data_IF_961514897592
#
_entry.id   IF_961514897592
#
_cell.length_a   1.000
_cell.length_b   1.000
_cell.length_c   1.000
_cell.angle_alpha   90.00
_cell.angle_beta   90.00
_cell.angle_gamma   90.00
#
_symmetry.space_group_name_H-M   'P 1'
#
loop_
_entity.id
_entity.type
_entity.pdbx_description
1 polymer ?
#
# COMPACT_ATOMS: atom_id res chain seq x y z
N UNK A 1 10.18 31.83 0.59
CA UNK A 1 9.32 31.03 1.55
C UNK A 1 10.09 29.49 1.30
N UNK A 2 9.73 29.03 2.18
CA UNK A 2 9.73 27.52 2.69
C UNK A 2 9.28 26.19 1.62
N UNK A 3 9.32 26.09 0.96
CA UNK A 3 8.79 25.25 0.09
C UNK A 3 8.44 23.52 0.13
N UNK A 4 8.28 23.90 1.98
CA UNK A 4 8.16 22.44 2.91
C UNK A 4 6.51 22.05 2.52
N UNK A 5 6.35 20.85 2.31
CA UNK A 5 5.35 20.38 2.30
C UNK A 5 4.82 19.46 3.64
N UNK A 6 3.65 18.98 4.51
CA UNK A 6 3.36 18.33 5.26
C UNK A 6 2.05 17.73 4.69
N UNK A 7 2.64 16.44 5.38
CA UNK A 7 2.03 15.11 5.30
C UNK A 7 1.44 14.02 6.30
N UNK A 8 -0.02 14.44 6.68
CA UNK A 8 -0.77 13.79 7.77
C UNK A 8 -0.81 12.28 7.70
N UNK A 9 -0.84 11.83 8.38
CA UNK A 9 -1.41 10.26 8.76
C UNK A 9 -2.37 10.44 10.07
N UNK A 10 -3.36 10.63 9.21
CA UNK A 10 -4.76 10.81 9.84
C UNK A 10 -6.06 9.63 9.91
N UNK A 11 -5.94 8.75 10.97
CA UNK A 11 -6.75 7.59 11.27
C UNK A 11 -8.08 8.06 11.91
N UNK A 12 -8.85 8.44 11.20
CA UNK A 12 -10.10 9.04 10.84
C UNK A 12 -11.62 7.93 10.73
N UNK A 13 -12.53 7.65 11.23
CA UNK A 13 -13.56 7.59 10.31
C UNK A 13 -14.68 7.76 9.57
N UNK A 14 -14.70 9.53 9.83
CA UNK A 14 -15.15 10.46 9.19
C UNK A 14 -14.59 11.27 8.03
N UNK A 15 -15.08 11.14 6.79
CA UNK A 15 -14.23 12.08 5.89
C UNK A 15 -14.25 13.33 6.00
N UNK A 16 -15.18 14.05 6.50
CA UNK A 16 -15.94 15.38 6.80
C UNK A 16 -14.36 15.88 7.63
N UNK A 17 -14.79 15.03 9.08
CA UNK A 17 -13.75 15.50 10.09
C UNK A 17 -11.80 15.67 9.53
N UNK A 18 -11.99 14.52 8.63
CA UNK A 18 -10.68 14.33 7.52
C UNK A 18 -10.27 15.75 6.62
N UNK A 19 -11.53 16.24 6.12
CA UNK A 19 -11.00 17.15 5.09
C UNK A 19 -10.89 18.51 5.89
N UNK A 20 -10.65 18.74 7.42
CA UNK A 20 -10.48 19.98 8.27
C UNK A 20 -9.35 19.88 8.51
N UNK A 21 -8.29 18.77 8.29
CA UNK A 21 -7.00 18.56 8.40
C UNK A 21 -6.07 19.50 7.48
N UNK A 22 -7.01 19.57 6.15
CA UNK A 22 -6.83 19.73 4.95
C UNK A 22 -7.01 21.43 4.73
N UNK A 23 -7.53 22.29 4.95
CA UNK A 23 -7.95 23.58 5.12
C UNK A 23 -6.41 24.06 4.83
N UNK A 24 -6.10 25.16 3.82
CA UNK A 24 -5.29 25.96 3.34
C UNK A 24 -4.42 26.84 4.26
N UNK A 25 -4.58 26.67 5.87
CA UNK A 25 -3.98 26.62 6.78
C UNK A 25 -3.07 25.62 7.33
N UNK A 26 -3.63 24.90 7.05
CA UNK A 26 -3.05 23.45 8.10
C UNK A 26 -2.42 22.40 7.37
N UNK A 27 -2.97 21.40 6.89
CA UNK A 27 -1.67 20.35 6.42
C UNK A 27 -2.15 20.21 4.82
N UNK A 28 -0.97 19.98 4.00
CA UNK A 28 -1.25 20.26 2.60
C UNK A 28 -1.96 18.92 1.94
N UNK A 29 -1.97 17.68 2.49
CA UNK A 29 -2.15 16.50 1.93
C UNK A 29 -2.32 15.33 3.52
N UNK A 30 -3.01 14.32 3.34
CA UNK A 30 -2.93 13.71 4.43
C UNK A 30 -2.92 12.06 3.61
N UNK A 31 -2.72 10.71 4.27
CA UNK A 31 -3.05 9.68 3.87
C UNK A 31 -4.79 9.11 4.24
N UNK A 32 -5.46 8.69 2.75
CA UNK A 32 -6.66 8.15 2.74
C UNK A 32 -6.67 6.94 3.06
N UNK A 33 -6.97 6.56 4.18
CA UNK A 33 -7.55 5.33 4.83
C UNK A 33 -8.88 4.51 4.52
N UNK A 34 -9.82 5.63 4.27
CA UNK A 34 -10.98 4.92 3.92
C UNK A 34 -10.86 4.34 2.86
N UNK A 35 -9.98 4.38 1.27
CA UNK A 35 -9.29 4.14 -0.13
C UNK A 35 -8.54 3.01 0.51
N UNK A 36 -7.48 3.00 1.49
CA UNK A 36 -6.67 2.02 1.70
C UNK A 36 -7.36 0.70 2.36
N UNK A 37 -8.52 1.19 3.45
CA UNK A 37 -9.42 -0.26 4.13
C UNK A 37 -10.53 -0.87 3.44
N UNK A 38 -10.39 -0.11 1.84
CA UNK A 38 -11.70 -0.59 1.20
C UNK A 38 -11.24 -2.12 0.57
N UNK A 39 -12.35 -3.10 0.53
CA UNK A 39 -11.82 -4.44 0.18
C UNK A 39 -12.39 -3.78 -1.49
N UNK A 40 -11.75 -5.15 -1.90
CA UNK A 40 -11.28 -5.36 -3.10
C UNK A 40 -13.25 -5.66 -3.79
N UNK A 41 -14.09 -4.16 -3.66
CA UNK A 41 -15.75 -4.55 -4.06
C UNK A 41 -15.72 -2.97 -5.03
N UNK A 42 -16.29 -3.11 -5.91
CA UNK A 42 -16.35 -2.18 -7.19
C UNK A 42 -17.44 -0.87 -6.46
N UNK A 43 -18.51 -1.40 -6.24
CA UNK A 43 -19.23 0.02 -5.35
C UNK A 43 -18.72 0.58 -4.59
N UNK A 44 -18.05 -0.03 -3.27
CA UNK A 44 -17.51 0.72 -2.34
C UNK A 44 -16.39 1.26 -2.79
N UNK A 45 -15.59 0.58 -4.09
CA UNK A 45 -13.96 2.00 -3.95
C UNK A 45 -14.75 3.15 -5.01
N UNK A 46 -15.56 3.18 -5.66
CA UNK A 46 -16.68 4.09 -6.12
C UNK A 46 -16.96 4.96 -5.18
N UNK A 47 -17.30 3.88 -4.09
CA UNK A 47 -18.09 5.26 -2.89
C UNK A 47 -17.11 5.69 -2.06
N UNK A 48 -15.66 5.35 -2.06
CA UNK A 48 -14.69 5.87 -1.17
C UNK A 48 -14.27 7.14 -2.30
N UNK A 49 -14.08 6.81 -3.33
CA UNK A 49 -13.03 7.76 -4.29
C UNK A 49 -14.24 9.02 -4.13
N UNK A 50 -15.33 8.56 -4.53
CA UNK A 50 -16.74 9.81 -5.08
C UNK A 50 -16.79 10.61 -3.61
N UNK A 51 -16.61 9.92 -2.28
CA UNK A 51 -16.63 10.71 -1.37
C UNK A 51 -15.47 11.65 -1.37
N UNK A 52 -14.50 10.96 -1.06
CA UNK A 52 -12.87 11.27 -0.77
C UNK A 52 -12.63 12.99 -1.85
N UNK A 53 -13.71 12.73 -2.96
CA UNK A 53 -13.39 14.10 -4.14
C UNK A 53 -14.34 14.99 -3.70
N UNK A 54 -15.06 14.81 -3.33
CA UNK A 54 -16.04 15.63 -2.88
C UNK A 54 -15.98 16.32 -1.39
N UNK A 55 -15.63 15.32 -0.28
CA UNK A 55 -14.92 16.52 0.73
C UNK A 55 -14.02 17.18 0.81
N UNK A 56 -12.94 16.86 -0.07
CA UNK A 56 -11.79 17.36 -0.63
C UNK A 56 -11.76 18.86 -1.17
N UNK A 57 -13.01 18.70 -2.00
CA UNK A 57 -13.05 19.76 -2.64
C UNK A 57 -13.86 21.65 -2.22
N UNK A 58 -14.31 21.12 -1.59
CA UNK A 58 -14.68 22.57 -0.39
C UNK A 58 -13.47 23.03 0.27
N UNK A 59 -12.52 22.26 0.49
CA UNK A 59 -11.28 22.69 1.36
C UNK A 59 -10.38 23.19 0.19
N UNK A 60 -10.62 22.88 -1.31
CA UNK A 60 -9.35 22.92 -2.03
C UNK A 60 -8.10 22.10 -2.25
N UNK A 61 -8.26 21.02 -1.39
CA UNK A 61 -7.16 20.33 -1.11
C UNK A 61 -7.34 19.14 -1.75
N UNK A 62 -5.69 18.52 -2.58
CA UNK A 62 -5.71 17.36 -3.10
C UNK A 62 -6.49 16.37 -2.56
N UNK A 63 -6.65 15.16 -3.41
CA UNK A 63 -7.05 13.97 -3.22
C UNK A 63 -5.73 13.16 -3.10
N UNK A 64 -5.70 11.82 -2.23
CA UNK A 64 -4.84 10.93 -2.08
C UNK A 64 -5.17 9.52 -2.13
N UNK A 65 -4.28 8.44 -2.73
CA UNK A 65 -4.26 7.58 -2.87
C UNK A 65 -3.58 6.69 -2.41
N UNK A 66 -3.55 5.37 -1.59
CA UNK A 66 -2.73 4.27 -0.90
C UNK A 66 -3.46 3.12 -0.88
N UNK A 67 -2.75 2.40 -1.44
CA UNK A 67 -2.90 0.68 -1.31
C UNK A 67 -2.47 0.26 -0.12
N UNK A 68 -1.29 0.37 0.31
CA UNK A 68 -0.41 -0.07 1.01
C UNK A 68 0.85 0.93 2.23
N UNK A 69 1.12 0.49 3.40
CA UNK A 69 2.05 1.36 3.84
C UNK A 69 2.94 0.32 5.11
N UNK A 70 3.18 0.54 5.58
CA UNK A 70 4.32 -0.07 6.33
C UNK A 70 3.41 -0.35 7.84
N UNK A 71 1.80 -0.45 7.87
CA UNK A 71 1.17 -0.97 8.82
C UNK A 71 0.42 -1.89 8.32
N UNK A 72 0.16 -2.01 7.60
CA UNK A 72 -0.97 -2.18 7.05
C UNK A 72 -0.44 -3.71 6.25
N UNK A 73 -1.07 -5.00 5.84
CA UNK A 73 -0.81 -6.31 4.89
C UNK A 73 -0.73 -5.82 3.83
N UNK A 74 0.34 -6.31 2.73
CA UNK A 74 0.65 -6.28 1.53
C UNK A 74 -0.83 -6.20 0.49
N UNK A 75 -0.81 -5.30 0.07
CA UNK A 75 -2.03 -5.25 -1.24
C UNK A 75 -2.01 -6.42 -1.71
N UNK A 76 -1.08 -7.42 -2.28
CA UNK A 76 -1.33 -8.78 -3.13
C UNK A 76 -2.06 -9.66 -1.58
N UNK A 77 -1.50 -9.51 -0.61
CA UNK A 77 -2.28 -10.77 0.22
C UNK A 77 -3.45 -10.39 0.73
N UNK A 78 -3.83 -8.80 1.03
CA UNK A 78 -5.18 -8.45 1.34
C UNK A 78 -6.10 -8.68 0.10
N UNK A 79 -5.89 -8.00 -0.69
CA UNK A 79 -6.80 -8.35 -2.35
C UNK A 79 -7.12 -9.89 -2.16
N UNK A 80 -6.09 -11.20 -1.43
CA UNK A 80 -6.38 -12.78 -2.43
C UNK A 80 -7.22 -12.76 -1.04
N UNK A 81 -7.27 -12.38 -0.16
CA UNK A 81 -8.36 -12.87 0.50
C UNK A 81 -10.28 -12.99 0.52
N UNK A 82 -10.55 -13.64 1.42
CA UNK A 82 -11.67 -13.63 0.87
C UNK A 82 -12.73 -12.43 1.47
N UNK A 83 -12.08 -11.56 2.55
CA UNK A 83 -12.17 -10.09 3.19
C UNK A 83 -11.18 -9.70 3.20
N UNK A 84 -11.42 -8.88 1.87
CA UNK A 84 -9.86 -8.17 1.14
C UNK A 84 -10.27 -6.35 1.72
N UNK A 85 -10.86 -5.94 3.18
CA UNK A 85 -10.73 -5.26 3.97
C UNK A 85 -9.19 -5.02 4.36
N UNK A 86 -9.33 -3.73 5.46
CA UNK A 86 -8.06 -3.87 6.31
C UNK A 86 -9.13 -3.21 7.52
N UNK A 87 -8.86 -4.01 8.44
CA UNK A 87 -8.83 -3.79 9.93
C UNK A 87 -7.97 -4.08 10.89
N UNK A 88 -7.23 -3.37 12.08
CA UNK A 88 -6.40 -3.92 12.81
C UNK A 88 -6.95 -4.98 13.34
N UNK A 89 -8.54 -4.58 13.88
CA UNK A 89 -8.84 -5.70 14.97
C UNK A 89 -8.82 -7.03 14.42
N UNK A 90 -8.85 -7.38 13.20
CA UNK A 90 -9.34 -8.76 12.36
C UNK A 90 -8.32 -9.39 12.01
N UNK A 91 -6.57 -8.65 12.14
CA UNK A 91 -5.55 -9.23 11.50
C UNK A 91 -5.62 -10.29 12.22
N UNK A 92 -5.32 -11.54 11.73
CA UNK A 92 -4.63 -13.04 12.59
C UNK A 92 -3.52 -13.56 11.66
N UNK A 93 -2.70 -14.82 11.55
CA UNK A 93 -2.19 -15.55 11.58
C UNK A 93 -2.88 -16.62 10.53
N UNK A 94 -2.07 -16.98 10.06
CA UNK A 94 -3.00 -18.33 8.69
C UNK A 94 -4.03 -17.67 8.08
N UNK A 95 -4.53 -16.48 7.84
CA UNK A 95 -5.56 -16.11 7.00
C UNK A 95 -5.29 -16.65 5.52
N UNK A 96 -6.02 -18.11 5.44
CA UNK A 96 -6.47 -17.90 3.82
C UNK A 96 -6.08 -17.12 2.48
N UNK A 97 -5.01 -17.13 1.37
CA UNK A 97 -5.27 -16.11 0.89
C UNK A 97 -5.10 -16.64 -0.61
N UNK A 98 -5.13 -16.48 -1.67
CA UNK A 98 -5.46 -16.73 -2.98
C UNK A 98 -4.06 -15.63 -3.56
N UNK A 99 -3.36 -15.90 -3.89
CA UNK A 99 -2.25 -15.13 -4.23
C UNK A 99 -2.23 -14.48 -5.43
N UNK A 100 -2.16 -15.20 -6.36
CA UNK A 100 -3.17 -15.12 -7.82
C UNK A 100 -4.13 -14.39 -8.30
N UNK A 101 -5.00 -14.51 -7.82
CA UNK A 101 -5.70 -13.45 -7.63
C UNK A 101 -5.40 -12.43 -7.12
N UNK A 102 -5.36 -12.57 -5.70
CA UNK A 102 -4.70 -11.23 -5.19
C UNK A 102 -3.38 -10.45 -5.67
N UNK A 103 -2.52 -11.02 -6.50
CA UNK A 103 -1.91 -10.40 -7.59
C UNK A 103 -2.58 -9.33 -8.45
N UNK A 104 -3.66 -10.29 -9.55
CA UNK A 104 -4.26 -10.09 -10.68
C UNK A 104 -5.24 -8.32 -9.81
N UNK A 105 -5.53 -8.78 -9.04
CA UNK A 105 -6.74 -7.54 -8.23
C UNK A 105 -5.73 -6.40 -7.90
N UNK A 106 -4.61 -6.60 -7.17
CA UNK A 106 -3.18 -5.42 -7.02
C UNK A 106 -2.66 -4.44 -8.47
N UNK A 107 -2.88 -5.38 -9.19
CA UNK A 107 -2.12 -4.80 -10.48
C UNK A 107 -3.66 -4.20 -10.93
N UNK A 108 -4.71 -4.38 -10.58
CA UNK A 108 -6.05 -3.20 -11.07
C UNK A 108 -6.52 -2.08 -10.48
N UNK A 109 -5.71 -2.71 -9.16
CA UNK A 109 -5.97 -1.35 -7.86
C UNK A 109 -4.72 -0.27 -7.89
N UNK A 110 -3.20 -1.02 -8.68
CA UNK A 110 -2.48 0.04 -9.25
C UNK A 110 -2.78 0.48 -9.96
N UNK A 111 -3.51 0.34 -11.35
CA UNK A 111 -3.54 1.23 -12.37
C UNK A 111 -4.77 2.13 -11.97
N UNK A 112 -5.47 1.79 -11.15
CA UNK A 112 -7.02 2.70 -10.36
C UNK A 112 -6.60 3.73 -9.77
N UNK A 113 -5.77 3.45 -9.30
CA UNK A 113 -5.09 4.33 -7.76
C UNK A 113 -4.34 5.73 -9.36
N UNK A 114 -3.58 4.77 -9.91
CA UNK A 114 -2.88 5.95 -10.69
C UNK A 114 -3.53 6.32 -11.99
N UNK A 115 -4.78 6.10 -12.18
CA UNK A 115 -5.55 6.67 -12.64
C UNK A 115 -6.49 7.97 -12.12
N UNK A 116 -6.30 7.69 -11.18
CA UNK A 116 -7.07 8.72 -10.23
C UNK A 116 -6.54 10.11 -10.06
N UNK A 117 -7.36 11.45 -10.65
CA UNK A 117 -6.65 12.99 -9.75
C UNK A 117 -5.81 12.59 -8.25
N UNK A 118 -4.89 13.76 -8.10
CA UNK A 118 -4.10 14.09 -6.90
C UNK A 118 -2.70 13.32 -6.86
N UNK A 119 -2.60 12.52 -5.46
CA UNK A 119 -1.06 12.25 -4.98
C UNK A 119 -1.16 10.89 -4.87
N UNK A 120 -0.21 10.08 -5.44
CA UNK A 120 -0.41 8.64 -5.03
C UNK A 120 0.90 8.31 -4.25
N UNK A 121 0.85 7.55 -3.23
CA UNK A 121 1.67 6.85 -2.08
C UNK A 121 2.33 5.50 -2.22
N UNK A 122 3.24 5.06 -2.50
CA UNK A 122 3.67 4.12 -2.92
C UNK A 122 4.39 3.58 -2.07
N UNK A 123 4.00 2.52 -1.42
CA UNK A 123 4.86 1.51 -0.95
C UNK A 123 5.82 0.78 -1.10
N UNK A 124 7.35 0.48 -0.77
CA UNK A 124 7.97 0.17 -0.93
C UNK A 124 7.50 -1.84 -0.97
N UNK A 125 8.05 -1.98 -2.49
CA UNK A 125 7.65 -3.56 -2.66
C UNK A 125 6.23 -3.53 -3.44
N UNK A 126 5.55 -2.82 -3.26
CA UNK A 126 4.28 -2.41 -4.02
C UNK A 126 4.59 -2.91 -5.56
N UNK A 127 4.93 -1.72 -6.35
CA UNK A 127 5.94 -1.95 -7.94
C UNK A 127 6.20 -3.74 -7.52
N UNK A 128 6.72 -4.17 -6.78
CA UNK A 128 7.25 -5.36 -7.12
C UNK A 128 6.56 -6.60 -6.95
N UNK A 129 4.86 -6.31 -6.92
CA UNK A 129 3.49 -7.07 -6.19
C UNK A 129 4.05 -7.90 -4.75
N UNK A 130 4.94 -7.84 -4.19
CA UNK A 130 5.49 -8.84 -2.83
C UNK A 130 3.91 -8.78 -2.19
N UNK A 131 3.69 -10.04 -1.60
CA UNK A 131 2.82 -10.51 -0.69
C UNK A 131 3.19 -10.48 0.38
N UNK A 132 2.31 -9.78 1.59
CA UNK A 132 2.25 -10.27 2.87
C UNK A 132 3.58 -11.47 3.03
N UNK A 133 4.35 -11.42 3.92
CA UNK A 133 5.45 -12.53 4.27
C UNK A 133 5.10 -13.00 5.42
N UNK A 134 4.76 -13.76 6.11
CA UNK A 134 5.19 -15.02 7.30
C UNK A 134 6.63 -14.98 7.76
N UNK A 135 6.30 -13.99 9.40
CA UNK A 135 7.75 -14.44 10.37
C UNK A 135 6.99 -14.97 10.99
N UNK A 136 8.53 -15.92 11.42
CA UNK A 136 8.51 -16.73 12.28
C UNK A 136 8.31 -16.65 13.85
N UNK A 137 7.23 -17.29 14.88
CA UNK A 137 6.81 -16.79 15.87
C UNK A 137 7.95 -16.04 16.72
N UNK A 138 9.17 -16.41 16.92
CA UNK A 138 10.63 -16.32 17.09
C UNK A 138 10.85 -15.19 16.88
N UNK A 139 10.97 -14.72 15.42
CA UNK A 139 11.62 -13.43 15.02
C UNK A 139 10.74 -12.59 14.99
N UNK A 140 10.04 -12.87 15.16
CA UNK A 140 8.54 -11.38 15.10
C UNK A 140 9.66 -10.19 16.41
N UNK A 141 9.15 -8.81 15.64
CA UNK A 141 9.84 -7.73 16.47
C UNK A 141 9.13 -6.62 17.00
N UNK A 142 8.24 -6.43 16.22
CA UNK A 142 6.80 -5.50 16.32
C UNK A 142 6.28 -5.81 18.04
N UNK A 143 6.81 -4.47 18.28
CA UNK A 143 5.67 -4.49 19.84
C UNK A 143 4.57 -5.06 19.70
N UNK A 144 3.38 -4.43 18.38
CA UNK A 144 1.82 -4.68 18.83
C UNK A 144 1.62 -6.36 18.91
N UNK A 145 2.85 -7.14 18.48
CA UNK A 145 2.25 -8.94 18.80
C UNK A 145 2.21 -9.06 20.41
N UNK A 146 3.05 -8.28 20.87
CA UNK A 146 4.08 -8.57 22.42
C UNK A 146 3.18 -8.08 23.09
N UNK A 147 2.40 -7.03 22.69
CA UNK A 147 1.28 -6.48 23.57
C UNK A 147 -0.02 -7.13 23.81
N UNK A 148 -0.51 -7.79 22.37
CA UNK A 148 -1.52 -8.13 21.91
C UNK A 148 -1.46 -9.47 22.80
N UNK A 149 -0.57 -10.32 24.05
CA UNK A 149 -0.19 -11.36 23.58
C UNK A 149 -0.03 -12.69 23.03
N UNK A 150 0.89 -12.03 22.09
CA UNK A 150 0.79 -13.07 20.76
C UNK A 150 -0.38 -13.63 20.16
N UNK A 151 -1.36 -12.73 19.81
CA UNK A 151 -2.83 -12.79 18.90
C UNK A 151 -2.39 -12.42 17.64
N UNK A 152 -1.86 -10.85 17.24
CA UNK A 152 -1.87 -10.02 16.39
C UNK A 152 -0.75 -10.94 15.55
N UNK A 153 -0.48 -11.04 14.68
CA UNK A 153 1.12 -10.49 13.73
C UNK A 153 1.35 -10.11 13.73
N UNK A 154 1.10 -8.55 14.56
CA UNK A 154 1.78 -7.34 13.94
C UNK A 154 2.14 -6.86 12.69
N UNK A 155 2.94 -5.65 12.34
CA UNK A 155 3.42 -5.67 10.91
C UNK A 155 4.38 -5.69 10.64
N UNK A 156 5.40 -6.76 10.73
CA UNK A 156 6.86 -7.11 10.57
C UNK A 156 6.44 -7.84 9.12
N UNK A 157 5.60 -8.23 8.48
CA UNK A 157 5.07 -9.34 7.23
C UNK A 157 5.16 -7.82 6.38
N UNK A 158 5.04 -7.38 6.67
CA UNK A 158 5.24 -5.86 5.20
C UNK A 158 6.64 -5.05 5.26
N UNK A 159 7.13 -5.38 6.88
CA UNK A 159 8.48 -4.55 6.26
C UNK A 159 9.29 -6.00 6.50
N UNK A 160 9.86 -7.11 5.87
CA UNK A 160 10.67 -7.32 5.50
C UNK A 160 11.36 -6.88 3.95
N UNK A 161 12.91 -7.17 4.27
CA UNK A 161 13.82 -6.59 3.23
C UNK A 161 13.77 -7.13 1.58
N UNK A 162 13.66 -6.15 0.88
CA UNK A 162 13.11 -5.82 -0.45
C UNK A 162 14.26 -7.04 -1.20
N UNK A 163 13.51 -7.81 -2.10
CA UNK A 163 14.68 -8.11 -3.10
C UNK A 163 15.09 -7.77 -4.24
N UNK A 164 16.60 -7.60 -4.50
CA UNK A 164 17.14 -7.05 -5.51
C UNK A 164 17.93 -7.66 -6.32
N UNK A 165 18.21 -8.35 -5.78
CA UNK A 165 18.75 -9.36 -7.00
C UNK A 165 18.48 -11.13 -6.59
N UNK A 166 17.92 -11.72 -7.33
CA UNK A 166 17.48 -12.92 -7.12
C UNK A 166 18.66 -13.69 -6.15
N UNK A 167 19.92 -13.86 -7.29
CA UNK A 167 21.05 -15.13 -7.17
C UNK A 167 21.78 -14.02 -6.33
N UNK A 168 22.04 -13.21 -5.06
CA UNK A 168 22.51 -12.32 -4.69
C UNK A 168 22.16 -12.89 -3.23
N UNK A 169 23.22 -13.30 -2.34
CA UNK A 169 23.20 -13.53 -0.58
C UNK A 169 21.89 -12.57 -0.47
N UNK A 170 20.76 -13.01 0.44
CA UNK A 170 19.65 -12.06 0.69
C UNK A 170 18.79 -11.18 0.17
N UNK A 171 18.66 -12.23 -1.23
CA UNK A 171 18.37 -11.35 -2.53
C UNK A 171 18.61 -9.77 -2.47
N UNK A 172 20.40 -9.77 -2.69
CA UNK A 172 20.71 -8.56 -2.76
C UNK A 172 20.53 -7.37 -1.99
N UNK A 173 19.63 -7.72 -0.78
CA UNK A 173 19.69 -6.74 0.42
C UNK A 173 21.03 -6.17 0.89
N UNK A 174 22.24 -6.36 0.62
CA UNK A 174 23.81 -5.99 1.32
C UNK A 174 24.13 -6.47 2.49
N UNK A 175 23.72 -6.92 3.18
CA UNK A 175 23.95 -7.90 4.54
C UNK A 175 22.60 -9.21 5.16
N UNK A 176 23.21 -9.35 6.32
CA UNK A 176 21.90 -10.33 6.71
C UNK A 176 20.61 -9.23 7.59
N UNK A 177 19.30 -9.75 7.24
CA UNK A 177 18.41 -9.01 6.78
C UNK A 177 17.89 -8.87 8.66
N UNK A 178 17.20 -8.26 9.31
CA UNK A 178 16.97 -7.80 10.31
C UNK A 178 15.90 -8.61 10.52
N UNK A 179 14.76 -8.47 9.82
CA UNK A 179 13.89 -9.28 9.42
C UNK A 179 13.68 -10.61 8.41
N UNK A 180 13.56 -12.34 8.66
CA UNK A 180 14.05 -12.96 8.02
C UNK A 180 13.25 -13.04 6.42
N UNK A 181 13.90 -13.23 5.36
CA UNK A 181 13.11 -13.06 3.88
C UNK A 181 12.46 -15.07 4.19
N UNK A 182 11.70 -14.65 3.53
CA UNK A 182 10.56 -15.82 3.42
C UNK A 182 10.98 -16.80 2.36
N UNK A 183 11.26 -17.99 2.11
CA UNK A 183 11.35 -18.95 0.90
C UNK A 183 10.61 -18.36 -0.28
N UNK A 184 11.28 -18.64 -1.20
CA UNK A 184 10.67 -18.60 -2.62
C UNK A 184 10.50 -16.18 -2.92
N UNK A 185 11.26 -15.90 -1.83
CA UNK A 185 11.38 -14.15 -2.15
C UNK A 185 11.94 -13.79 -3.28
N UNK A 186 13.38 -14.35 -3.52
CA UNK A 186 13.94 -14.08 -4.50
C UNK A 186 12.93 -14.20 -5.81
N UNK A 187 12.35 -14.73 -6.01
CA UNK A 187 11.35 -14.87 -6.97
C UNK A 187 10.18 -13.67 -7.45
N UNK A 188 10.93 -12.24 -6.59
CA UNK A 188 10.29 -10.86 -6.88
C UNK A 188 10.90 -9.87 -6.42
N UNK A 189 12.45 -10.74 -7.26
CA UNK A 189 13.67 -9.51 -7.05
C UNK A 189 13.23 -8.91 -8.46
N UNK A 190 13.74 -7.35 -8.34
CA UNK A 190 13.89 -6.47 -8.79
C UNK A 190 14.40 -6.29 -10.00
N UNK A 191 15.70 -7.25 -10.65
CA UNK A 191 16.38 -7.55 -11.19
C UNK A 191 15.69 -8.57 -12.68
N UNK A 192 14.82 -9.59 -11.92
CA UNK A 192 13.95 -10.26 -12.66
C UNK A 192 12.84 -9.89 -13.40
N UNK A 193 12.28 -8.97 -12.56
CA UNK A 193 11.22 -8.15 -12.94
C UNK A 193 11.50 -6.85 -13.84
N UNK A 194 12.51 -6.69 -13.90
CA UNK A 194 13.05 -5.39 -14.59
C UNK A 194 13.63 -6.41 -15.83
N UNK A 195 13.76 -7.54 -16.57
CA UNK A 195 13.53 -8.13 -17.69
C UNK A 195 12.46 -8.68 -17.95
N UNK A 196 11.48 -8.71 -17.82
CA UNK A 196 10.05 -9.15 -17.63
C UNK A 196 9.22 -8.00 -17.80
N UNK A 197 8.64 -8.19 -19.65
CA UNK A 197 7.48 -6.58 -19.61
C UNK A 197 6.30 -7.28 -18.93
N UNK A 198 6.17 -8.53 -18.49
CA UNK A 198 4.74 -8.82 -18.21
C UNK A 198 4.83 -8.46 -16.44
N UNK A 199 5.70 -8.03 -15.57
CA UNK A 199 5.90 -7.63 -14.24
C UNK A 199 5.02 -6.76 -14.02
N UNK A 200 4.67 -7.07 -12.47
CA UNK A 200 4.34 -5.92 -11.52
C UNK A 200 5.32 -4.77 -11.79
N UNK A 201 6.70 -4.81 -11.78
CA UNK A 201 7.49 -3.77 -12.09
C UNK A 201 6.95 -2.69 -13.11
N UNK A 202 7.18 -3.29 -14.30
CA UNK A 202 6.66 -3.16 -15.45
C UNK A 202 5.37 -2.51 -15.76
N UNK A 203 4.71 -3.08 -15.04
CA UNK A 203 3.49 -2.48 -15.01
C UNK A 203 3.45 -1.07 -14.54
N UNK A 204 4.08 -0.77 -13.40
CA UNK A 204 4.49 0.45 -12.45
C UNK A 204 4.91 1.24 -13.33
N UNK A 205 6.19 0.91 -13.86
CA UNK A 205 6.75 1.91 -14.73
C UNK A 205 5.89 2.86 -15.60
N UNK A 206 5.87 1.66 -16.21
CA UNK A 206 4.32 1.88 -17.66
C UNK A 206 3.63 3.10 -16.93
N UNK A 207 2.69 2.25 -16.24
CA UNK A 207 1.71 3.69 -15.79
C UNK A 207 2.16 4.56 -15.01
N UNK A 208 2.85 4.89 -14.46
CA UNK A 208 3.93 6.04 -14.59
C UNK A 208 4.36 6.76 -15.32
N UNK A 209 4.72 6.61 -16.41
CA UNK A 209 5.09 6.69 -17.80
C UNK A 209 4.08 7.81 -18.22
N UNK A 210 3.03 6.85 -18.54
CA UNK A 210 1.84 7.32 -18.75
C UNK A 210 1.05 8.01 -17.99
N UNK A 211 1.22 8.35 -16.85
CA UNK A 211 0.27 9.04 -15.68
C UNK A 211 -0.25 10.65 -16.09
N UNK A 212 1.04 11.54 -16.64
CA UNK A 212 1.39 12.73 -16.95
C UNK A 212 0.45 12.99 -18.49
N UNK A 213 0.46 12.22 -19.22
CA UNK A 213 -0.65 12.22 -20.57
C UNK A 213 -1.76 12.50 -20.13
N UNK A 214 -2.45 12.09 -18.65
CA UNK A 214 -3.76 12.37 -18.06
C UNK A 214 -4.63 13.75 -18.10
N UNK A 215 -3.39 14.62 -17.65
CA UNK A 215 -2.98 16.02 -17.24
C UNK A 215 -2.86 15.79 -15.81
N UNK A 216 -2.95 17.01 -15.09
CA UNK A 216 -3.06 17.44 -13.60
C UNK A 216 -4.35 17.00 -12.94
N UNK A 217 -5.42 17.25 -13.89
CA UNK A 217 -7.03 16.83 -13.28
C UNK A 217 -6.95 18.19 -12.61
N UNK A 218 -8.23 18.66 -11.72
CA UNK A 218 -8.26 19.55 -10.90
C UNK A 218 -7.86 18.96 -9.61
N UNK A 219 -7.04 19.50 -8.78
CA UNK A 219 -6.40 19.62 -7.32
C UNK A 219 -7.36 19.46 -6.51
N UNK A 220 -8.65 20.50 -6.90
CA UNK A 220 -10.11 20.51 -6.46
C UNK A 220 -11.63 20.02 -7.03
#
# INVERSE_FOLDING_TARGET
AYDGIFVGEVWLPDTERFARYLRPDELHTAFNFSFLSCPWDAGRLRTSIDETLAEHAPVGAPATWVLCNHDVTRTVTRYGRADSGFDFATKAFGTPTDLALGARRARAGALLSLALPGAVYLYQGEELGLPEAEIPRDRIQDPMHFRSGGTDPGRDGCRVPLPWTADAPYAGFGGEPWLPQPSGWSAYAADLQAADPGSMLSLYRAALTIRPEFGDGTLA
#
